data_IF_154527447640
#
_entry.id   IF_154527447640
#
_cell.length_a   1.000
_cell.length_b   1.000
_cell.length_c   1.000
_cell.angle_alpha   90.00
_cell.angle_beta   90.00
_cell.angle_gamma   90.00
#
_symmetry.space_group_name_H-M   'P 1'
#
loop_
_entity.id
_entity.type
_entity.pdbx_description
1 polymer ?
#
# COMPACT_ATOMS: atom_id res chain seq x y z
N UNK A 1 26.80 28.14 5.43
CA UNK A 1 26.07 27.29 4.62
C UNK A 1 25.13 26.38 5.60
N UNK A 2 23.87 26.53 5.80
CA UNK A 2 23.09 26.00 7.05
C UNK A 2 22.42 24.56 6.49
N UNK A 3 22.73 23.95 7.72
CA UNK A 3 21.98 22.90 8.02
C UNK A 3 20.81 22.14 7.59
N UNK A 4 20.78 20.93 7.40
CA UNK A 4 19.66 20.23 7.57
C UNK A 4 20.11 18.66 7.29
N UNK A 5 20.65 18.34 8.83
CA UNK A 5 20.24 17.20 9.02
C UNK A 5 19.35 16.49 9.17
N UNK A 6 18.52 15.55 8.25
CA UNK A 6 17.08 14.90 8.24
C UNK A 6 17.47 13.57 8.81
N UNK A 7 17.50 13.74 10.02
CA UNK A 7 17.35 12.77 11.43
C UNK A 7 15.77 12.62 11.05
N UNK A 8 15.93 11.26 9.57
CA UNK A 8 14.73 10.76 9.11
C UNK A 8 14.34 10.02 10.64
N UNK A 9 13.47 10.20 11.68
CA UNK A 9 12.80 9.39 12.90
C UNK A 9 12.17 8.17 12.62
N UNK A 10 12.94 6.44 12.54
CA UNK A 10 12.53 5.71 13.03
C UNK A 10 11.34 5.02 12.42
N UNK A 11 10.85 5.31 11.28
CA UNK A 11 9.30 5.19 10.07
C UNK A 11 9.92 3.57 9.17
N UNK A 12 11.35 3.51 9.06
CA UNK A 12 11.78 2.87 7.74
C UNK A 12 12.80 1.48 7.74
N UNK A 13 12.81 0.96 9.12
CA UNK A 13 13.54 -0.01 8.34
C UNK A 13 12.75 -1.19 8.43
N UNK A 14 11.19 -1.55 8.72
CA UNK A 14 10.55 -2.43 8.58
C UNK A 14 9.88 -2.40 6.83
N UNK A 15 9.16 -0.74 6.72
CA UNK A 15 9.02 -0.43 5.25
C UNK A 15 10.04 -1.18 4.42
N UNK A 16 11.35 -1.06 4.43
CA UNK A 16 12.06 -1.25 3.28
C UNK A 16 12.76 -2.74 3.06
N UNK A 17 12.28 -3.59 4.30
CA UNK A 17 12.53 -4.99 4.62
C UNK A 17 11.04 -5.69 4.72
N UNK A 18 10.05 -4.42 3.70
CA UNK A 18 8.38 -5.70 3.63
C UNK A 18 9.22 -7.11 2.94
N UNK A 19 8.53 -7.66 3.87
CA UNK A 19 7.72 -8.84 2.69
C UNK A 19 7.54 -8.52 1.67
N UNK A 20 7.97 -9.35 0.22
CA UNK A 20 7.59 -8.89 -1.20
C UNK A 20 6.15 -8.99 -1.25
N UNK A 21 5.69 -9.71 -0.38
CA UNK A 21 4.07 -10.41 -0.55
C UNK A 21 3.68 -8.78 0.17
N UNK A 22 4.15 -8.25 1.46
CA UNK A 22 3.22 -7.16 1.71
C UNK A 22 3.90 -5.92 0.65
N UNK A 23 4.51 -5.84 -0.10
CA UNK A 23 4.67 -4.77 -1.70
C UNK A 23 3.11 -4.88 -2.05
N UNK A 24 3.24 -5.85 -2.71
CA UNK A 24 1.96 -6.32 -3.35
C UNK A 24 0.81 -5.58 -2.92
N UNK A 25 0.72 -5.64 -2.12
CA UNK A 25 -0.10 -5.06 -1.13
C UNK A 25 -1.08 -3.30 -0.90
N UNK A 26 -0.15 -2.82 -1.35
CA UNK A 26 0.44 -1.44 -1.91
C UNK A 26 -0.39 -1.08 -2.86
N UNK A 27 -1.34 -0.34 -3.11
CA UNK A 27 -1.88 0.17 -4.05
C UNK A 27 -1.03 1.61 -4.51
N UNK A 28 -0.67 1.70 -5.42
CA UNK A 28 0.17 3.39 -6.09
C UNK A 28 -0.82 3.67 -7.16
N UNK A 29 -0.95 4.99 -6.81
CA UNK A 29 -1.78 6.07 -8.56
C UNK A 29 -1.06 5.91 -9.06
N UNK A 30 -1.31 5.67 -10.17
CA UNK A 30 -0.45 6.33 -11.56
C UNK A 30 0.21 7.43 -11.98
N UNK A 31 -1.38 7.96 -11.44
CA UNK A 31 -1.42 9.44 -11.82
C UNK A 31 -0.21 10.36 -10.84
N UNK A 32 -0.76 10.29 -9.36
CA UNK A 32 -0.42 11.12 -8.56
C UNK A 32 0.11 10.32 -7.87
N UNK A 33 0.87 9.25 -7.62
CA UNK A 33 1.72 8.53 -6.74
C UNK A 33 1.54 8.15 -5.55
N UNK A 34 0.30 8.58 -5.37
CA UNK A 34 -0.38 8.19 -3.59
C UNK A 34 -0.34 6.59 -3.66
N UNK A 35 0.17 6.48 -2.06
CA UNK A 35 0.13 5.19 -1.96
C UNK A 35 -0.82 4.86 -0.47
N UNK A 36 -1.14 4.01 -0.96
CA UNK A 36 -2.08 2.97 0.46
C UNK A 36 -2.60 1.52 0.16
N UNK A 37 -2.71 0.81 1.00
CA UNK A 37 -3.12 -0.22 0.96
C UNK A 37 -4.67 -0.72 0.06
N UNK A 38 -4.81 -1.71 -0.28
CA UNK A 38 -5.66 -2.15 -1.36
C UNK A 38 -7.08 -2.33 0.00
N UNK A 39 -8.49 -1.68 -0.28
CA UNK A 39 -9.10 -2.11 0.99
C UNK A 39 -9.76 -3.95 0.81
N UNK A 40 -9.82 -4.59 -0.29
CA UNK A 40 -9.96 -5.93 -0.26
C UNK A 40 -9.22 -6.68 0.52
N UNK A 41 -8.18 -6.13 1.03
CA UNK A 41 -7.42 -7.14 1.99
C UNK A 41 -8.35 -7.40 3.67
N UNK A 42 -9.37 -6.30 3.50
CA UNK A 42 -10.53 -6.70 4.77
C UNK A 42 -11.56 -7.69 4.71
N UNK A 43 -11.44 -8.20 3.38
CA UNK A 43 -12.38 -9.56 2.93
C UNK A 43 -12.06 -10.93 3.24
N UNK A 44 -12.75 -11.72 3.69
CA UNK A 44 -12.57 -12.96 3.97
C UNK A 44 -12.17 -14.00 3.22
N UNK A 45 -12.64 -13.40 1.76
CA UNK A 45 -12.57 -14.11 0.56
C UNK A 45 -11.30 -13.45 -0.43
N UNK A 46 -10.55 -12.63 0.32
CA UNK A 46 -9.52 -12.37 -0.67
C UNK A 46 -8.17 -13.39 -0.92
N UNK A 47 -8.14 -13.92 -1.93
CA UNK A 47 -7.51 -14.89 -2.08
C UNK A 47 -6.11 -14.11 -3.15
N UNK A 48 -5.61 -14.13 -2.10
CA UNK A 48 -4.24 -13.71 -2.81
C UNK A 48 -3.67 -15.71 -3.85
N UNK A 49 -3.43 -14.52 -4.71
CA UNK A 49 -2.51 -15.54 -5.81
C UNK A 49 -1.87 -16.81 -5.16
N UNK A 50 -2.31 -17.74 -5.12
CA UNK A 50 -1.71 -19.29 -4.53
C UNK A 50 -0.23 -19.36 -5.09
N UNK A 51 0.63 -18.47 -5.88
CA UNK A 51 1.82 -18.65 -6.10
C UNK A 51 2.83 -18.18 -4.69
N UNK A 52 2.32 -17.60 -3.96
CA UNK A 52 3.25 -17.70 -2.42
C UNK A 52 2.85 -17.88 -1.41
N UNK A 53 2.70 -19.22 -0.72
CA UNK A 53 2.50 -19.78 0.64
C UNK A 53 2.81 -19.00 1.89
N UNK A 54 1.83 -17.91 2.09
CA UNK A 54 2.02 -17.24 2.98
C UNK A 54 1.63 -17.76 3.75
N UNK A 55 1.92 -17.68 5.59
CA UNK A 55 0.90 -18.40 7.00
C UNK A 55 0.10 -17.49 6.66
N UNK A 56 -1.10 -17.57 7.52
CA UNK A 56 -2.32 -17.09 8.20
C UNK A 56 -1.56 -15.83 9.23
N UNK A 57 -0.58 -16.30 9.74
CA UNK A 57 -0.54 -15.38 11.12
C UNK A 57 0.66 -13.95 10.38
N UNK A 58 1.49 -14.59 9.05
CA UNK A 58 2.21 -13.60 8.40
C UNK A 58 1.27 -12.82 7.75
N UNK A 59 -0.61 -12.97 7.07
CA UNK A 59 -0.65 -12.37 6.44
C UNK A 59 -1.48 -11.24 7.55
N UNK A 60 -1.59 -11.86 8.49
CA UNK A 60 -2.61 -11.06 10.17
C UNK A 60 -1.73 -10.08 10.25
N UNK A 61 -0.11 -10.42 10.38
CA UNK A 61 0.46 -9.17 10.53
C UNK A 61 0.72 -8.22 9.69
N UNK A 62 0.66 -8.69 8.27
CA UNK A 62 1.09 -7.36 7.29
C UNK A 62 -0.04 -6.78 7.06
N UNK A 63 -1.25 -7.40 7.02
CA UNK A 63 -2.40 -6.59 6.97
C UNK A 63 -2.71 -5.78 8.64
N UNK A 64 -1.74 -5.90 9.45
CA UNK A 64 -2.08 -5.03 10.90
C UNK A 64 -1.44 -3.85 10.34
N UNK A 65 -0.16 -4.08 10.37
CA UNK A 65 1.24 -3.18 10.02
C UNK A 65 0.77 -2.23 8.28
N UNK A 66 0.18 -3.01 7.26
CA UNK A 66 -0.54 -1.74 6.44
C UNK A 66 -1.37 -1.16 7.06
N UNK A 67 -2.27 -1.24 7.40
CA UNK A 67 -3.37 -0.21 8.43
C UNK A 67 -2.81 0.61 8.94
N UNK A 68 -1.45 0.06 9.33
CA UNK A 68 -1.03 0.85 11.12
C UNK A 68 -0.33 2.27 9.75
N UNK A 69 0.27 2.06 9.14
CA UNK A 69 0.92 2.79 7.97
C UNK A 69 0.60 3.47 7.24
N UNK A 70 -0.04 2.50 6.08
CA UNK A 70 -0.94 3.14 5.16
C UNK A 70 -2.43 3.62 5.33
N UNK A 71 -2.95 4.77 4.61
CA UNK A 71 -4.62 4.56 4.38
C UNK A 71 -5.20 3.71 3.21
N UNK A 72 -6.42 3.03 3.20
CA UNK A 72 -6.82 2.71 1.82
C UNK A 72 -6.65 3.39 1.13
N UNK A 73 -6.61 2.87 -0.06
CA UNK A 73 -6.80 3.48 -1.35
C UNK A 73 -7.00 2.78 -2.40
N UNK A 74 -8.24 2.64 -2.91
CA UNK A 74 -9.11 1.93 -4.16
C UNK A 74 -8.35 2.35 -5.13
N UNK A 75 -8.16 1.36 -6.29
CA UNK A 75 -7.52 2.13 -7.25
C UNK A 75 -8.33 1.37 -8.69
N UNK A 76 -8.83 2.25 -9.77
CA UNK A 76 -9.21 1.77 -10.71
C UNK A 76 -8.81 0.83 -11.79
N UNK A 77 -9.46 0.11 -12.64
CA UNK A 77 -8.90 -0.99 -13.66
C UNK A 77 -7.90 -0.02 -14.67
N UNK A 78 -7.64 1.34 -14.41
CA UNK A 78 -6.43 2.08 -14.87
C UNK A 78 -5.52 2.06 -14.10
N UNK A 79 -4.95 1.84 -12.52
CA UNK A 79 -4.68 2.10 -11.59
C UNK A 79 -4.42 3.39 -11.09
N UNK A 80 -5.75 4.13 -11.28
CA UNK A 80 -5.99 5.44 -10.87
C UNK A 80 -7.19 5.31 -9.50
N UNK A 81 -6.15 6.41 -8.45
CA UNK A 81 -7.40 7.16 -7.44
C UNK A 81 -8.16 7.39 -7.54
N UNK A 82 -9.64 7.29 -6.97
CA UNK A 82 -10.58 7.89 -7.10
C UNK A 82 -10.79 9.37 -7.61
N UNK A 83 -9.16 10.46 -6.47
CA UNK A 83 -9.51 11.86 -6.86
C UNK A 83 -8.79 12.05 -8.37
N UNK A 84 -8.30 11.13 -8.70
CA UNK A 84 -7.72 11.07 -10.40
C UNK A 84 -8.31 10.57 -11.30
N UNK A 85 -9.17 9.81 -11.06
CA UNK A 85 -10.29 8.96 -12.25
C UNK A 85 -11.24 10.54 -12.21
N UNK A 86 -12.02 10.55 -10.97
CA UNK A 86 -13.07 12.28 -11.09
C UNK A 86 -12.36 12.97 -11.83
N UNK A 87 -11.28 13.70 -11.95
CA UNK A 87 -10.66 14.61 -12.44
C UNK A 87 -10.23 14.86 -14.28
N UNK A 88 -10.41 13.04 -14.79
CA UNK A 88 -10.49 13.08 -16.17
C UNK A 88 -11.53 12.72 -16.89
N UNK A 89 -13.10 12.65 -16.11
CA UNK A 89 -14.18 12.26 -16.95
C UNK A 89 -15.08 14.13 -16.92
N UNK A 90 -14.17 15.16 -16.74
CA UNK A 90 -14.59 15.88 -16.81
C UNK A 90 -13.71 17.36 -17.72
N UNK A 91 -12.92 16.49 -18.88
CA UNK A 91 -12.29 16.98 -19.22
C UNK A 91 -13.18 16.63 -21.00
#
# INVERSE_FOLDING_TARGET
MSHSKHTKKGRSLYIEKWNPSAKRLINTCVICGAQGYAPGIDDEGFVYDHAQKISDFEHRAIRAELKRVLKPLSLDALGRCEDCAGRMENG
#
